data_IF_848825256387
#
_entry.id   IF_848825256387
#
_cell.length_a   1.000
_cell.length_b   1.000
_cell.length_c   1.000
_cell.angle_alpha   90.00
_cell.angle_beta   90.00
_cell.angle_gamma   90.00
#
_symmetry.space_group_name_H-M   'P 1'
#
loop_
_entity.id
_entity.type
_entity.pdbx_description
1 polymer ?
#
# COMPACT_ATOMS: atom_id res chain seq x y z
N UNK A 1 -1.67 45.55 -8.40
CA UNK A 1 -2.32 45.65 -9.62
C UNK A 1 -3.16 43.98 -9.69
N UNK A 2 -4.40 44.53 -9.97
CA UNK A 2 -5.35 43.68 -10.59
C UNK A 2 -5.83 43.39 -11.95
N UNK A 3 -5.27 42.25 -12.60
CA UNK A 3 -5.42 42.08 -14.03
C UNK A 3 -6.67 41.03 -14.02
N UNK A 4 -7.72 40.66 -13.34
CA UNK A 4 -8.71 39.89 -13.27
C UNK A 4 -9.46 39.83 -14.43
N UNK A 5 -10.28 39.10 -15.37
CA UNK A 5 -11.32 39.57 -16.60
C UNK A 5 -12.07 39.35 -15.78
N UNK A 6 -12.97 38.66 -14.81
CA UNK A 6 -13.90 39.14 -13.91
C UNK A 6 -14.21 39.35 -12.68
N UNK A 7 -14.96 39.51 -12.10
CA UNK A 7 -15.43 40.06 -10.91
C UNK A 7 -15.14 38.99 -10.03
N UNK A 8 -14.72 39.52 -8.63
CA UNK A 8 -14.69 38.74 -7.80
C UNK A 8 -14.86 39.17 -6.42
N UNK A 9 -16.38 38.66 -5.88
CA UNK A 9 -16.80 39.55 -5.03
C UNK A 9 -16.73 38.41 -3.27
N UNK A 10 -16.66 39.40 -2.22
CA UNK A 10 -16.77 38.69 -1.13
C UNK A 10 -18.12 38.52 -0.38
N UNK A 11 -19.44 37.54 -0.35
CA UNK A 11 -20.32 37.98 0.50
C UNK A 11 -20.30 37.42 1.75
N UNK A 12 -21.26 38.03 2.66
CA UNK A 12 -21.50 37.57 4.22
C UNK A 12 -23.09 37.52 4.20
N UNK A 13 -24.22 36.28 3.93
CA UNK A 13 -25.28 36.49 3.99
C UNK A 13 -25.86 34.98 4.86
N UNK A 14 -27.46 34.83 4.78
CA UNK A 14 -27.70 33.46 5.36
C UNK A 14 -29.28 33.65 5.69
N UNK A 15 -29.50 32.15 6.22
CA UNK A 15 -30.99 32.32 6.25
C UNK A 15 -31.14 31.40 7.24
N UNK A 16 -32.75 30.83 7.52
CA UNK A 16 -32.60 29.98 8.39
C UNK A 16 -31.90 28.78 8.33
N UNK A 17 -31.73 28.00 7.27
CA UNK A 17 -31.15 26.96 6.79
C UNK A 17 -29.91 26.83 6.88
N UNK A 18 -28.88 28.09 6.19
CA UNK A 18 -27.65 28.30 6.24
C UNK A 18 -27.42 29.80 7.14
N UNK A 19 -27.27 29.41 8.75
CA UNK A 19 -27.31 30.76 9.54
C UNK A 19 -25.94 31.74 9.25
N UNK A 20 -24.99 31.55 8.87
CA UNK A 20 -24.01 32.29 8.50
C UNK A 20 -22.95 31.54 7.07
N UNK A 21 -23.03 32.10 6.14
CA UNK A 21 -22.20 31.51 4.93
C UNK A 21 -21.33 33.10 4.70
N UNK A 22 -20.42 32.70 4.94
CA UNK A 22 -18.71 33.51 4.16
C UNK A 22 -18.48 32.99 2.65
N UNK A 23 -18.68 33.65 1.99
CA UNK A 23 -18.56 33.21 0.31
C UNK A 23 -18.04 34.08 -0.36
N UNK A 24 -16.75 33.37 -1.49
CA UNK A 24 -16.31 34.24 -2.64
C UNK A 24 -17.17 33.61 -4.09
N UNK A 25 -17.15 34.62 -4.94
CA UNK A 25 -17.84 34.27 -5.86
C UNK A 25 -17.51 35.10 -7.52
N UNK A 26 -17.51 34.47 -8.33
CA UNK A 26 -17.31 35.77 -9.80
C UNK A 26 -18.68 35.76 -10.83
N UNK A 27 -18.63 36.51 -11.62
CA UNK A 27 -19.90 36.32 -12.76
C UNK A 27 -20.19 35.33 -13.37
N UNK A 28 -19.57 34.33 -13.16
CA UNK A 28 -19.70 32.74 -13.75
C UNK A 28 -20.55 31.84 -12.15
N UNK A 29 -20.17 32.40 -10.95
CA UNK A 29 -20.50 31.86 -9.89
C UNK A 29 -20.00 31.52 -8.48
N UNK A 30 -20.08 30.94 -7.40
CA UNK A 30 -19.23 30.83 -6.25
C UNK A 30 -18.20 29.57 -6.80
N UNK A 31 -17.12 30.20 -5.75
CA UNK A 31 -15.87 29.39 -5.99
C UNK A 31 -15.83 28.35 -4.58
N UNK A 32 -15.75 29.03 -3.77
CA UNK A 32 -15.63 28.45 -2.14
C UNK A 32 -16.77 29.62 -0.70
N UNK A 33 -17.11 28.58 0.12
CA UNK A 33 -17.66 29.33 1.19
C UNK A 33 -16.94 28.75 2.42
N UNK A 34 -17.35 28.96 3.46
CA UNK A 34 -17.50 28.21 4.78
C UNK A 34 -18.78 28.80 4.92
N UNK A 35 -19.09 27.85 5.64
CA UNK A 35 -20.32 28.01 6.29
C UNK A 35 -21.21 27.11 8.03
N UNK A 36 -22.13 27.76 8.85
CA UNK A 36 -22.47 27.20 9.78
C UNK A 36 -23.96 27.10 9.72
N UNK A 37 -23.63 25.30 9.58
CA UNK A 37 -24.84 24.61 9.54
C UNK A 37 -25.70 24.97 11.06
N UNK A 38 -27.48 24.79 10.98
CA UNK A 38 -28.17 24.82 12.07
C UNK A 38 -27.79 24.23 13.36
N UNK A 39 -27.06 22.81 12.90
CA UNK A 39 -26.65 22.01 14.27
C UNK A 39 -25.18 22.50 14.65
N UNK A 40 -24.77 23.57 14.28
CA UNK A 40 -23.78 24.13 14.56
C UNK A 40 -22.50 23.60 14.19
N UNK A 41 -22.41 22.97 12.76
CA UNK A 41 -21.46 22.19 12.53
C UNK A 41 -21.32 23.57 11.62
N UNK A 42 -19.60 23.44 11.09
CA UNK A 42 -18.92 24.22 9.83
C UNK A 42 -18.43 23.43 8.94
N UNK A 43 -18.63 23.77 7.51
CA UNK A 43 -18.09 23.06 6.28
C UNK A 43 -17.39 24.36 5.66
N UNK A 44 -16.63 23.77 5.09
CA UNK A 44 -15.78 24.64 4.09
C UNK A 44 -15.99 23.86 2.79
N UNK A 45 -16.30 24.61 1.83
CA UNK A 45 -16.79 23.66 0.26
C UNK A 45 -16.38 24.85 -0.72
N UNK A 46 -15.29 24.20 -1.69
CA UNK A 46 -14.86 24.35 -2.84
C UNK A 46 -15.31 23.77 -4.30
N UNK A 47 -15.89 24.53 -5.38
CA UNK A 47 -16.61 24.54 -6.12
C UNK A 47 -15.54 24.04 -7.29
N UNK A 48 -14.78 23.01 -6.74
CA UNK A 48 -13.73 23.03 -7.72
C UNK A 48 -12.69 21.96 -6.94
N UNK A 49 -11.27 21.97 -7.77
CA UNK A 49 -10.31 20.89 -6.95
C UNK A 49 -9.22 21.74 -6.38
N UNK A 50 -9.01 21.06 -5.19
CA UNK A 50 -8.32 21.55 -3.80
C UNK A 50 -6.66 21.39 -4.19
N UNK A 51 -5.54 21.96 -4.83
CA UNK A 51 -4.12 21.67 -4.73
C UNK A 51 -3.53 22.20 -3.60
N UNK A 52 -2.75 21.05 -2.63
CA UNK A 52 -2.25 21.30 -1.70
C UNK A 52 -1.00 21.15 -1.78
N UNK A 53 0.10 21.41 -1.05
CA UNK A 53 1.33 20.73 -0.64
C UNK A 53 1.35 19.44 0.31
N UNK A 54 0.18 20.04 1.32
CA UNK A 54 0.34 18.77 1.83
C UNK A 54 -1.24 18.91 2.85
N UNK A 55 -2.24 17.75 2.83
CA UNK A 55 -3.45 17.57 3.31
C UNK A 55 -3.30 16.97 4.53
N UNK A 56 -3.40 17.68 5.96
CA UNK A 56 -3.84 17.29 7.31
C UNK A 56 -4.96 17.14 7.62
N UNK A 57 -5.32 15.90 7.97
CA UNK A 57 -6.94 15.68 7.88
C UNK A 57 -6.86 15.19 9.53
N UNK A 58 -7.05 15.72 10.86
CA UNK A 58 -6.98 15.38 11.84
C UNK A 58 -5.14 15.03 12.60
N UNK A 59 -4.94 14.38 12.59
CA UNK A 59 -3.83 13.45 13.11
C UNK A 59 -3.01 12.58 11.32
N UNK A 60 -4.09 12.51 10.30
CA UNK A 60 -3.65 12.17 9.64
C UNK A 60 -3.03 13.00 8.25
N UNK A 61 -1.77 12.81 7.57
CA UNK A 61 -1.00 13.37 6.45
C UNK A 61 -1.28 12.65 4.82
N UNK A 62 -1.76 13.43 4.39
CA UNK A 62 -1.61 13.02 2.31
C UNK A 62 -0.50 13.74 2.13
N UNK A 63 0.25 13.42 1.21
CA UNK A 63 1.60 13.64 1.00
C UNK A 63 2.05 14.28 -0.84
N UNK A 64 2.23 14.69 -1.46
CA UNK A 64 2.31 15.12 -2.52
C UNK A 64 2.90 13.90 -3.83
N UNK A 65 3.07 12.72 -3.16
CA UNK A 65 4.26 11.29 -4.11
C UNK A 65 3.22 10.49 -3.40
N UNK A 66 1.65 10.87 -3.09
CA UNK A 66 0.70 9.96 -2.99
C UNK A 66 0.48 9.42 -1.82
N UNK A 67 1.17 8.86 -0.45
CA UNK A 67 1.79 8.16 0.38
C UNK A 67 0.65 9.73 1.87
N UNK A 68 0.37 8.13 2.37
CA UNK A 68 -0.58 8.58 3.49
C UNK A 68 -0.12 8.20 5.07
N UNK A 69 0.81 9.45 5.83
CA UNK A 69 0.50 9.12 7.19
C UNK A 69 -0.63 8.79 8.29
N UNK A 70 -0.79 7.78 8.93
CA UNK A 70 -1.59 7.72 10.16
C UNK A 70 -0.92 6.59 10.85
N UNK A 71 -1.80 6.92 12.37
CA UNK A 71 -2.25 6.04 13.45
C UNK A 71 -2.22 4.85 13.35
N UNK A 72 -3.14 4.58 12.62
CA UNK A 72 -3.16 2.64 11.84
C UNK A 72 -1.87 2.55 11.03
N UNK A 73 -1.25 3.30 10.68
CA UNK A 73 -0.27 2.39 9.91
C UNK A 73 1.40 2.41 11.12
N UNK A 74 0.53 2.23 12.79
CA UNK A 74 1.76 2.43 13.39
C UNK A 74 2.22 3.72 13.79
N UNK A 75 2.14 4.87 13.35
CA UNK A 75 2.40 6.02 13.45
C UNK A 75 3.48 6.44 12.49
N UNK A 76 3.19 5.58 11.21
CA UNK A 76 4.31 5.58 10.03
C UNK A 76 3.39 5.73 8.77
N UNK A 77 4.40 5.55 7.38
CA UNK A 77 3.87 6.38 6.37
C UNK A 77 2.90 4.45 5.80
N UNK A 78 2.12 4.97 5.16
CA UNK A 78 0.96 3.72 4.59
C UNK A 78 1.68 2.63 3.83
N UNK A 79 3.00 3.35 2.97
CA UNK A 79 3.67 2.87 2.33
C UNK A 79 4.80 1.46 2.50
N UNK A 80 5.40 2.30 3.88
CA UNK A 80 6.28 1.53 4.47
C UNK A 80 5.71 0.14 5.26
N UNK A 81 4.36 0.76 6.03
CA UNK A 81 3.28 -0.16 6.35
C UNK A 81 3.22 -1.60 5.48
N UNK A 82 2.87 -1.09 4.48
CA UNK A 82 2.47 -2.13 3.41
C UNK A 82 3.95 -2.96 2.96
N UNK A 83 4.82 -2.25 3.06
CA UNK A 83 6.10 -3.10 2.31
C UNK A 83 6.44 -4.52 3.25
N UNK A 84 6.41 -3.47 5.13
CA UNK A 84 6.68 -4.41 5.98
C UNK A 84 5.57 -5.97 6.45
N UNK A 85 4.31 -5.89 6.12
CA UNK A 85 3.36 -6.27 6.39
C UNK A 85 2.16 -7.08 5.32
N UNK A 86 3.30 -6.95 3.92
CA UNK A 86 2.70 -8.08 2.89
C UNK A 86 3.59 -8.68 2.30
N UNK A 87 3.61 -9.54 1.61
CA UNK A 87 4.48 -10.34 0.91
C UNK A 87 4.32 -9.84 -0.15
N UNK A 88 5.28 -9.28 -0.97
CA UNK A 88 6.00 -8.78 -1.72
C UNK A 88 6.35 -8.68 -3.78
N UNK A 89 6.67 -10.38 -2.94
CA UNK A 89 7.03 -11.38 -4.01
C UNK A 89 7.33 -12.83 -3.54
N UNK A 90 7.22 -13.58 -4.45
CA UNK A 90 7.44 -15.39 -4.35
C UNK A 90 8.64 -15.93 -5.20
N UNK A 91 9.55 -16.49 -4.59
CA UNK A 91 10.09 -17.35 -5.64
C UNK A 91 10.73 -18.10 -5.44
N UNK A 92 11.89 -19.33 -6.67
CA UNK A 92 12.66 -20.51 -5.62
C UNK A 92 14.34 -19.70 -5.33
N UNK A 93 14.65 -19.97 -4.30
CA UNK A 93 16.08 -19.70 -3.73
C UNK A 93 17.22 -20.32 -4.79
N UNK A 94 18.28 -20.03 -4.41
CA UNK A 94 19.49 -20.92 -5.04
C UNK A 94 19.29 -22.08 -5.02
N UNK A 95 19.56 -22.93 -5.75
CA UNK A 95 18.95 -24.82 -5.67
C UNK A 95 20.42 -25.52 -5.61
N UNK A 96 20.11 -26.62 -4.59
CA UNK A 96 21.23 -27.80 -4.49
C UNK A 96 20.41 -29.19 -4.77
N UNK A 97 21.52 -30.12 -4.82
CA UNK A 97 21.23 -31.09 -5.24
C UNK A 97 21.32 -31.94 -4.68
N UNK A 98 20.87 -33.54 -4.21
CA UNK A 98 21.65 -34.90 -3.70
C UNK A 98 21.57 -36.10 -4.17
N UNK A 99 22.41 -36.83 -4.25
CA UNK A 99 21.96 -38.23 -4.65
C UNK A 99 21.08 -39.23 -3.61
N UNK A 100 20.47 -39.78 -4.35
CA UNK A 100 19.22 -40.63 -3.61
C UNK A 100 19.88 -42.41 -3.69
N UNK A 101 20.52 -42.81 -4.80
CA UNK A 101 20.23 -44.33 -4.87
C UNK A 101 21.40 -44.89 -4.09
N UNK A 102 22.00 -44.26 -2.89
CA UNK A 102 22.97 -44.82 -2.19
C UNK A 102 22.71 -43.80 -1.21
N UNK A 103 22.41 -42.70 -1.05
CA UNK A 103 22.38 -41.92 0.33
C UNK A 103 21.12 -41.90 1.12
N UNK A 104 20.38 -42.83 1.62
CA UNK A 104 19.03 -43.13 2.31
C UNK A 104 18.77 -41.52 3.55
N UNK A 105 17.31 -41.14 3.26
CA UNK A 105 16.78 -40.37 3.82
C UNK A 105 15.71 -39.86 2.90
N UNK A 106 14.73 -38.75 4.06
CA UNK A 106 13.54 -38.21 3.02
C UNK A 106 14.27 -36.64 2.68
N UNK A 107 14.36 -36.35 1.48
CA UNK A 107 14.78 -35.72 0.87
C UNK A 107 13.17 -34.61 -0.20
N UNK A 108 13.71 -33.47 0.23
CA UNK A 108 14.06 -32.61 0.63
C UNK A 108 14.10 -32.59 2.30
N UNK A 109 14.84 -32.46 3.13
CA UNK A 109 15.00 -32.97 4.40
C UNK A 109 15.07 -31.43 5.08
N UNK A 110 15.14 -30.48 4.57
CA UNK A 110 15.11 -29.55 5.35
C UNK A 110 13.54 -28.29 5.21
N UNK A 111 12.49 -28.17 6.32
CA UNK A 111 11.57 -27.36 5.82
C UNK A 111 11.51 -25.96 4.98
N UNK A 112 10.42 -26.26 3.74
CA UNK A 112 10.28 -25.06 2.80
C UNK A 112 11.37 -25.15 1.61
N UNK A 113 11.97 -26.24 1.73
CA UNK A 113 12.45 -26.56 0.59
C UNK A 113 11.88 -27.62 -0.30
N UNK A 114 11.76 -27.32 -2.03
CA UNK A 114 10.65 -28.03 -2.75
C UNK A 114 11.36 -28.63 -4.20
N UNK A 115 11.26 -30.00 -4.20
CA UNK A 115 11.75 -30.30 -5.46
C UNK A 115 11.74 -29.97 -6.43
N UNK A 116 12.31 -29.47 -6.97
CA UNK A 116 12.87 -29.02 -8.47
C UNK A 116 12.81 -29.45 -9.80
N UNK A 117 13.42 -30.52 -9.64
CA UNK A 117 13.76 -31.97 -10.78
C UNK A 117 14.11 -33.18 -10.14
N UNK A 118 14.14 -33.80 -10.87
CA UNK A 118 14.80 -35.66 -10.51
C UNK A 118 15.19 -35.77 -12.00
N UNK A 119 16.56 -36.62 -11.64
CA UNK A 119 16.97 -37.20 -12.20
C UNK A 119 17.40 -38.56 -12.28
N UNK A 120 18.00 -39.55 -13.54
CA UNK A 120 18.17 -41.27 -13.68
C UNK A 120 18.89 -41.19 -14.36
N UNK A 121 19.95 -41.77 -14.38
CA UNK A 121 20.99 -42.52 -15.29
C UNK A 121 20.44 -43.86 -16.16
N UNK A 122 21.53 -44.22 -16.57
CA UNK A 122 20.98 -45.52 -17.39
C UNK A 122 21.41 -46.90 -17.06
N UNK A 123 21.52 -46.77 -15.39
CA UNK A 123 22.12 -47.85 -14.52
C UNK A 123 20.74 -48.06 -13.39
N UNK A 124 20.83 -49.51 -12.96
CA UNK A 124 20.01 -49.62 -11.72
C UNK A 124 18.39 -49.37 -12.35
N UNK A 125 18.11 -49.40 -11.36
CA UNK A 125 16.10 -49.30 -11.08
C UNK A 125 16.22 -48.21 -10.29
N UNK A 126 17.03 -47.72 -9.63
CA UNK A 126 16.54 -46.10 -8.27
C UNK A 126 16.34 -44.86 -9.26
N UNK A 127 15.62 -44.30 -8.47
CA UNK A 127 16.20 -42.57 -8.60
C UNK A 127 17.67 -42.35 -8.45
N UNK A 128 18.64 -41.90 -9.21
CA UNK A 128 19.79 -41.12 -9.07
C UNK A 128 20.03 -39.90 -7.92
N UNK A 129 18.76 -39.00 -7.94
CA UNK A 129 18.73 -37.75 -7.25
C UNK A 129 17.72 -37.08 -7.40
N UNK A 130 17.92 -35.75 -6.78
CA UNK A 130 16.66 -34.69 -7.19
C UNK A 130 17.25 -33.23 -6.20
N UNK A 131 17.00 -32.60 -7.25
CA UNK A 131 17.40 -31.54 -7.24
C UNK A 131 16.17 -30.12 -6.93
N UNK A 132 16.71 -29.66 -5.59
CA UNK A 132 15.73 -28.64 -4.48
C UNK A 132 15.86 -27.87 -4.28
N UNK A 133 14.62 -26.49 -3.97
CA UNK A 133 15.50 -24.91 -3.75
C UNK A 133 14.38 -24.68 -2.84
N UNK A 134 14.66 -23.49 -2.21
CA UNK A 134 13.92 -22.74 -0.91
C UNK A 134 12.76 -22.21 -1.82
N UNK A 135 11.36 -22.82 -1.33
CA UNK A 135 10.62 -21.90 -2.16
C UNK A 135 10.59 -20.46 -0.62
N UNK A 136 10.82 -19.25 -1.23
CA UNK A 136 11.16 -18.14 -0.77
C UNK A 136 9.77 -16.95 -0.81
N UNK A 137 9.39 -16.05 -0.07
CA UNK A 137 8.84 -14.77 0.06
C UNK A 137 9.19 -13.77 0.67
N UNK A 138 9.35 -12.56 -0.11
CA UNK A 138 9.46 -11.19 0.64
C UNK A 138 8.72 -10.68 1.04
N UNK A 139 8.96 -10.55 2.30
CA UNK A 139 8.66 -9.09 2.97
C UNK A 139 9.37 -8.28 3.57
N UNK A 140 8.93 -6.99 3.52
CA UNK A 140 10.37 -5.69 3.64
C UNK A 140 11.03 -5.96 2.03
N UNK A 141 12.63 -5.59 3.06
CA UNK A 141 13.59 -6.08 2.05
C UNK A 141 14.31 -7.27 1.95
N UNK A 142 13.47 -8.19 2.63
CA UNK A 142 13.75 -9.36 3.12
C UNK A 142 13.27 -10.56 2.55
N UNK A 143 14.22 -11.44 1.90
CA UNK A 143 13.56 -13.12 1.75
C UNK A 143 13.70 -13.63 2.97
N UNK A 144 12.43 -14.81 3.07
CA UNK A 144 12.21 -15.57 4.01
C UNK A 144 12.34 -16.97 2.98
N UNK A 145 12.97 -18.31 4.00
CA UNK A 145 12.30 -19.28 3.49
C UNK A 145 11.32 -19.32 3.77
N UNK A 146 9.95 -20.05 3.47
CA UNK A 146 8.93 -20.52 3.72
C UNK A 146 8.52 -21.85 4.69
N UNK A 147 8.11 -21.29 5.95
CA UNK A 147 8.21 -22.36 6.94
C UNK A 147 7.18 -23.69 5.92
N UNK A 148 7.97 -25.17 6.40
CA UNK A 148 7.10 -25.69 5.62
C UNK A 148 6.30 -26.13 7.09
N UNK A 149 4.77 -26.84 6.17
CA UNK A 149 3.81 -27.24 7.33
C UNK A 149 3.81 -28.33 8.15
N UNK A 150 3.94 -28.94 9.53
CA UNK A 150 3.78 -30.21 9.95
C UNK A 150 3.31 -30.43 9.06
N UNK A 151 3.73 -32.02 9.10
CA UNK A 151 3.05 -32.73 8.45
C UNK A 151 1.51 -33.78 9.69
#
# INVERSE_FOLDING_TARGET
>A
NNNSTMTATFNLWGDANRPTVIELDDDQGWHLYSQRNPDGSIVFTVNGDITANTLRAGGAIYQNNGDIFGSVWGNSWLSLWINNNFVADVQLGAGTSVTTWNNAGSWPNTPGYVVTSVWKDAQGENIDGINYAPLQKRVGNQWYTVQGGTA
#
